data_IF_209809142587
#
_entry.id   IF_209809142587
#
_cell.length_a   1.000
_cell.length_b   1.000
_cell.length_c   1.000
_cell.angle_alpha   90.00
_cell.angle_beta   90.00
_cell.angle_gamma   90.00
#
_symmetry.space_group_name_H-M   'P 1'
#
loop_
_entity.id
_entity.type
_entity.pdbx_description
1 polymer ?
#
# COMPACT_ATOMS: atom_id res chain seq x y z
N UNK A 1 56.91 -25.72 -53.62
CA UNK A 1 55.49 -26.58 -52.74
C UNK A 1 55.29 -26.05 -51.37
N UNK A 2 54.28 -25.25 -51.17
CA UNK A 2 53.82 -24.45 -49.89
C UNK A 2 53.34 -25.61 -49.04
N UNK A 3 53.70 -26.10 -47.31
CA UNK A 3 52.45 -26.65 -46.85
C UNK A 3 51.44 -25.71 -46.66
N UNK A 4 50.33 -26.34 -47.15
CA UNK A 4 48.77 -25.92 -46.23
C UNK A 4 49.08 -26.11 -44.70
N UNK A 5 48.92 -24.99 -44.04
CA UNK A 5 48.65 -24.80 -42.51
C UNK A 5 47.26 -25.03 -42.72
N UNK A 6 46.55 -26.51 -42.21
CA UNK A 6 45.42 -26.73 -41.50
C UNK A 6 45.03 -25.60 -40.53
N UNK A 7 44.38 -24.51 -40.48
CA UNK A 7 43.38 -23.84 -39.41
C UNK A 7 42.82 -24.88 -38.80
N UNK A 8 43.19 -25.41 -37.37
CA UNK A 8 42.21 -25.59 -36.49
C UNK A 8 41.45 -24.66 -35.99
N UNK A 9 40.38 -24.16 -36.72
CA UNK A 9 38.94 -24.17 -36.21
C UNK A 9 39.10 -24.00 -35.10
N UNK A 10 39.10 -23.04 -34.12
CA UNK A 10 38.75 -22.63 -32.46
C UNK A 10 37.64 -23.22 -32.37
N UNK A 11 38.03 -24.60 -31.39
CA UNK A 11 36.38 -24.51 -30.69
C UNK A 11 36.02 -24.09 -29.65
N UNK A 12 36.35 -23.07 -30.23
CA UNK A 12 36.01 -21.75 -28.82
C UNK A 12 34.51 -21.00 -28.97
N UNK A 13 33.50 -22.13 -28.34
CA UNK A 13 32.56 -21.96 -28.20
C UNK A 13 31.16 -22.64 -28.15
N UNK A 14 31.28 -23.91 -27.30
CA UNK A 14 29.89 -24.51 -26.70
C UNK A 14 30.70 -25.01 -25.34
N UNK A 15 30.91 -24.33 -24.57
CA UNK A 15 30.07 -24.32 -23.14
C UNK A 15 29.87 -23.43 -22.87
N UNK A 16 28.48 -22.77 -23.41
CA UNK A 16 27.62 -22.29 -22.43
C UNK A 16 26.91 -22.90 -21.48
N UNK A 17 27.67 -22.36 -20.48
CA UNK A 17 27.34 -22.67 -18.72
C UNK A 17 25.79 -23.02 -18.51
N UNK A 18 25.80 -24.81 -18.80
CA UNK A 18 24.99 -25.32 -18.66
C UNK A 18 23.48 -25.10 -17.62
N UNK A 19 24.21 -24.87 -16.43
CA UNK A 19 23.20 -23.78 -15.46
C UNK A 19 22.45 -22.71 -15.92
N UNK A 20 23.78 -21.57 -16.24
CA UNK A 20 23.07 -20.47 -17.06
C UNK A 20 21.82 -20.72 -18.34
N UNK A 21 21.85 -21.82 -18.92
CA UNK A 21 21.03 -21.97 -20.17
C UNK A 21 20.12 -22.24 -19.71
N UNK A 22 19.70 -23.33 -18.13
CA UNK A 22 18.48 -23.50 -17.55
C UNK A 22 17.91 -22.50 -17.31
N UNK A 23 18.75 -22.08 -16.52
CA UNK A 23 18.04 -20.50 -15.46
C UNK A 23 17.44 -19.95 -16.69
N UNK A 24 17.88 -19.08 -18.00
CA UNK A 24 17.26 -18.51 -18.95
C UNK A 24 15.77 -18.68 -19.28
N UNK A 25 16.16 -20.24 -19.43
CA UNK A 25 14.76 -20.52 -20.31
C UNK A 25 13.59 -20.98 -18.67
N UNK A 26 13.89 -21.40 -17.66
CA UNK A 26 13.15 -21.66 -16.12
C UNK A 26 12.26 -20.06 -16.47
N UNK A 27 13.26 -19.00 -16.02
CA UNK A 27 12.90 -17.44 -16.03
C UNK A 27 12.08 -17.11 -16.97
N UNK A 28 12.03 -17.69 -18.32
CA UNK A 28 11.09 -17.13 -19.97
C UNK A 28 9.87 -18.14 -19.17
N UNK A 29 10.02 -19.05 -19.07
CA UNK A 29 9.04 -19.86 -18.80
C UNK A 29 7.92 -19.19 -17.81
N UNK A 30 8.52 -19.13 -16.34
CA UNK A 30 7.84 -18.20 -15.77
C UNK A 30 7.43 -16.98 -15.99
N UNK A 31 8.14 -15.91 -16.04
CA UNK A 31 7.44 -14.95 -16.69
C UNK A 31 6.43 -14.86 -17.86
N UNK A 32 6.56 -16.09 -18.71
CA UNK A 32 5.13 -15.85 -19.68
C UNK A 32 3.92 -17.00 -18.80
N UNK A 33 4.41 -17.00 -17.73
CA UNK A 33 3.07 -18.16 -16.80
C UNK A 33 2.85 -19.42 -17.88
N UNK A 34 4.19 -19.99 -18.51
CA UNK A 34 3.60 -21.27 -19.16
C UNK A 34 3.90 -22.79 -18.56
N UNK A 35 3.00 -23.33 -18.08
CA UNK A 35 2.98 -24.34 -17.29
C UNK A 35 3.47 -25.30 -17.92
N UNK A 36 3.19 -25.59 -19.32
CA UNK A 36 3.19 -26.66 -19.93
C UNK A 36 4.89 -26.63 -20.35
N UNK A 37 5.16 -25.61 -20.95
CA UNK A 37 6.58 -25.25 -21.32
C UNK A 37 7.55 -25.46 -20.09
N UNK A 38 7.01 -24.93 -18.84
CA UNK A 38 7.79 -25.02 -17.25
C UNK A 38 7.88 -26.33 -16.97
N UNK A 39 7.11 -27.35 -16.52
CA UNK A 39 7.18 -28.85 -16.49
C UNK A 39 7.76 -29.30 -17.68
N UNK A 40 7.90 -29.51 -18.50
CA UNK A 40 8.26 -30.03 -19.82
C UNK A 40 10.04 -29.78 -19.39
N UNK A 41 10.37 -28.06 -19.44
CA UNK A 41 11.84 -27.89 -19.12
C UNK A 41 12.67 -28.48 -17.50
N UNK A 42 11.59 -28.49 -16.78
CA UNK A 42 12.11 -29.05 -15.29
C UNK A 42 11.88 -30.95 -15.45
N UNK A 43 11.11 -31.53 -16.38
CA UNK A 43 11.58 -32.63 -16.74
C UNK A 43 13.11 -32.77 -17.92
N UNK A 44 13.24 -32.04 -18.35
CA UNK A 44 14.27 -32.28 -19.26
C UNK A 44 15.45 -31.67 -18.19
N UNK A 45 15.68 -30.61 -17.72
CA UNK A 45 16.90 -30.50 -17.04
C UNK A 45 16.53 -31.01 -15.99
N UNK A 46 16.33 -31.53 -14.90
CA UNK A 46 16.30 -33.07 -13.92
C UNK A 46 16.79 -33.81 -14.79
N UNK A 47 16.94 -34.48 -16.07
CA UNK A 47 17.86 -35.10 -16.86
C UNK A 47 19.17 -35.12 -16.93
N UNK A 48 19.27 -33.84 -16.80
CA UNK A 48 20.67 -32.97 -17.11
C UNK A 48 21.08 -32.93 -16.06
N UNK A 49 21.45 -32.08 -15.08
CA UNK A 49 21.29 -31.72 -13.62
C UNK A 49 21.39 -32.39 -13.02
N UNK A 50 20.66 -33.43 -12.87
CA UNK A 50 19.80 -33.74 -11.19
C UNK A 50 19.00 -33.29 -11.01
N UNK A 51 18.21 -34.18 -9.97
CA UNK A 51 17.01 -33.01 -9.60
C UNK A 51 17.81 -32.45 -7.94
N UNK A 52 18.86 -32.66 -7.54
CA UNK A 52 19.55 -31.51 -6.53
C UNK A 52 19.73 -30.43 -7.02
N UNK A 53 20.49 -30.25 -7.94
CA UNK A 53 21.13 -29.24 -8.80
C UNK A 53 20.16 -28.25 -9.25
N UNK A 54 19.04 -29.24 -10.04
CA UNK A 54 17.97 -28.13 -10.45
C UNK A 54 17.02 -27.65 -9.54
N UNK A 55 16.99 -28.36 -8.18
CA UNK A 55 16.20 -27.66 -7.00
C UNK A 55 17.01 -26.18 -6.56
N UNK A 56 18.28 -26.65 -6.59
CA UNK A 56 19.05 -25.45 -6.32
C UNK A 56 19.36 -24.50 -7.03
N UNK A 57 19.02 -24.82 -8.14
CA UNK A 57 19.29 -23.60 -9.32
C UNK A 57 17.52 -22.88 -9.49
N UNK A 58 16.63 -23.99 -9.17
CA UNK A 58 15.43 -23.34 -9.35
C UNK A 58 15.08 -22.27 -7.53
N UNK A 59 15.36 -22.74 -6.62
CA UNK A 59 15.35 -21.71 -5.77
C UNK A 59 16.23 -21.02 -5.34
N UNK A 60 17.68 -20.88 -5.39
CA UNK A 60 18.59 -20.17 -5.10
C UNK A 60 18.80 -19.03 -6.52
N UNK A 61 18.62 -19.46 -7.32
CA UNK A 61 18.83 -18.25 -8.69
C UNK A 61 17.47 -18.08 -9.27
N UNK A 62 16.58 -19.06 -9.11
CA UNK A 62 15.54 -18.10 -10.59
C UNK A 62 14.49 -17.81 -9.57
N UNK A 63 13.55 -18.39 -8.42
CA UNK A 63 13.14 -17.93 -7.45
C UNK A 63 13.91 -16.06 -6.99
N UNK A 64 14.73 -15.88 -7.50
CA UNK A 64 15.19 -15.01 -6.82
C UNK A 64 15.15 -13.54 -8.04
N UNK A 65 15.42 -13.87 -8.83
CA UNK A 65 15.48 -13.26 -10.02
C UNK A 65 14.12 -12.90 -11.09
N UNK A 66 12.94 -13.53 -10.62
CA UNK A 66 11.61 -13.69 -11.17
C UNK A 66 10.91 -12.59 -10.32
N UNK A 67 9.76 -12.00 -11.17
CA UNK A 67 8.66 -11.15 -10.33
C UNK A 67 7.98 -11.58 -9.20
N UNK A 68 7.45 -10.62 -8.14
CA UNK A 68 6.74 -11.59 -7.48
C UNK A 68 5.55 -12.46 -8.17
N UNK A 69 4.67 -11.80 -8.83
CA UNK A 69 3.85 -12.67 -9.10
C UNK A 69 3.93 -14.06 -9.77
N UNK A 70 4.92 -14.01 -10.51
CA UNK A 70 5.83 -15.28 -11.31
C UNK A 70 6.24 -16.13 -10.08
N UNK A 71 6.68 -15.69 -8.91
CA UNK A 71 6.69 -16.31 -8.09
C UNK A 71 5.85 -17.07 -7.10
N UNK A 72 4.92 -16.39 -7.02
CA UNK A 72 3.37 -16.15 -5.92
C UNK A 72 3.04 -17.33 -6.86
N UNK A 73 2.81 -17.06 -7.98
CA UNK A 73 1.69 -18.50 -8.84
C UNK A 73 2.81 -19.77 -9.29
N UNK A 74 4.29 -19.90 -9.21
CA UNK A 74 4.82 -21.01 -9.48
C UNK A 74 4.62 -21.25 -7.89
N UNK A 75 4.86 -20.60 -6.89
CA UNK A 75 4.71 -21.38 -5.22
C UNK A 75 3.77 -22.05 -5.13
N UNK A 76 1.89 -21.26 -5.47
CA UNK A 76 0.52 -21.87 -5.87
C UNK A 76 0.59 -22.89 -6.21
N UNK A 77 1.58 -23.58 -7.68
CA UNK A 77 0.82 -24.39 -8.31
C UNK A 77 1.63 -26.01 -7.79
N UNK A 78 3.42 -25.69 -7.58
CA UNK A 78 3.76 -26.65 -7.17
C UNK A 78 3.90 -27.04 -6.03
N UNK A 79 3.56 -26.26 -4.75
CA UNK A 79 3.29 -26.92 -3.88
C UNK A 79 1.68 -27.07 -3.02
N UNK A 80 0.84 -26.62 -4.06
CA UNK A 80 -0.42 -26.16 -3.47
C UNK A 80 -1.29 -24.88 -2.74
N UNK A 81 -2.96 -25.11 -2.93
CA UNK A 81 -2.95 -23.46 -2.79
C UNK A 81 -2.61 -23.29 -1.15
N UNK A 82 -3.12 -24.71 -0.31
CA UNK A 82 -3.00 -24.41 1.26
C UNK A 82 -1.74 -24.64 1.83
N UNK A 83 -0.48 -25.25 0.90
CA UNK A 83 0.76 -25.25 1.33
C UNK A 83 1.30 -24.06 1.60
N UNK A 84 1.20 -23.33 0.01
CA UNK A 84 1.25 -21.96 -0.29
C UNK A 84 0.62 -21.25 1.26
N UNK A 85 -0.34 -21.35 1.49
CA UNK A 85 -0.48 -20.30 2.36
C UNK A 85 -0.25 -20.63 3.91
N UNK A 86 -0.07 -21.28 4.02
CA UNK A 86 1.00 -22.07 5.57
C UNK A 86 2.30 -21.45 5.89
N UNK A 87 2.95 -21.85 4.13
CA UNK A 87 3.97 -20.78 4.01
C UNK A 87 4.37 -19.49 4.25
N UNK A 88 3.52 -18.77 3.56
CA UNK A 88 3.08 -17.54 3.60
C UNK A 88 2.96 -16.99 4.89
N UNK A 89 2.02 -17.49 5.61
CA UNK A 89 2.13 -17.49 6.95
C UNK A 89 2.94 -17.09 8.34
N UNK A 90 3.76 -17.71 8.13
CA UNK A 90 5.06 -18.61 8.46
C UNK A 90 6.27 -17.59 8.15
N UNK A 91 6.25 -17.27 6.88
CA UNK A 91 6.98 -16.13 6.54
C UNK A 91 6.95 -15.38 6.94
N UNK A 92 5.52 -14.23 6.70
CA UNK A 92 5.09 -13.37 7.36
C UNK A 92 5.45 -13.42 8.63
N UNK A 93 5.01 -14.41 9.63
CA UNK A 93 5.55 -14.28 11.39
C UNK A 93 6.85 -14.43 11.36
N UNK A 94 7.93 -15.04 10.76
CA UNK A 94 9.03 -14.50 11.01
C UNK A 94 9.46 -13.24 10.36
N UNK A 95 9.16 -12.53 9.75
CA UNK A 95 9.59 -11.11 8.85
C UNK A 95 9.24 -10.36 10.30
N UNK A 96 8.08 -10.36 11.12
CA UNK A 96 7.02 -10.06 12.23
C UNK A 96 8.22 -10.16 13.48
N UNK A 97 8.13 -10.86 13.84
CA UNK A 97 9.03 -11.44 14.59
C UNK A 97 10.51 -11.11 14.59
N UNK A 98 11.62 -10.78 13.13
CA UNK A 98 12.55 -10.35 12.93
C UNK A 98 12.63 -8.57 13.44
N UNK A 99 11.63 -8.08 13.29
CA UNK A 99 11.53 -6.70 12.99
C UNK A 99 11.23 -6.11 14.35
N UNK A 100 10.42 -6.70 15.08
CA UNK A 100 10.26 -6.82 16.69
C UNK A 100 11.41 -6.69 17.59
N UNK A 101 12.30 -7.76 17.10
CA UNK A 101 13.53 -8.46 17.73
C UNK A 101 14.39 -7.11 17.93
N UNK A 102 14.59 -6.30 16.41
CA UNK A 102 15.43 -5.01 16.41
C UNK A 102 14.81 -3.75 16.68
N UNK A 103 13.57 -3.56 17.29
CA UNK A 103 13.39 -2.87 18.38
C UNK A 103 12.51 -1.96 17.12
N UNK A 104 11.79 -2.53 16.11
CA UNK A 104 10.66 -1.73 15.24
C UNK A 104 9.24 -1.77 15.85
N UNK A 105 8.43 -0.98 15.89
CA UNK A 105 6.98 -1.15 16.38
C UNK A 105 6.36 -1.62 14.98
N UNK A 106 5.45 -2.20 15.13
CA UNK A 106 4.18 -2.28 14.23
C UNK A 106 3.17 -1.18 14.53
N UNK A 107 2.55 -1.07 13.34
CA UNK A 107 1.74 0.16 13.29
C UNK A 107 2.45 1.38 12.96
N UNK A 108 3.92 1.55 13.36
CA UNK A 108 4.53 2.56 13.12
C UNK A 108 6.19 2.72 12.31
N UNK A 109 6.25 1.54 12.33
CA UNK A 109 7.89 1.14 11.72
C UNK A 109 7.40 0.03 10.22
N UNK A 110 6.65 -0.91 10.60
CA UNK A 110 5.83 -1.48 9.70
C UNK A 110 4.27 -1.88 9.81
N UNK A 111 3.66 -2.33 9.10
CA UNK A 111 2.51 -3.24 8.70
C UNK A 111 2.05 -4.17 7.82
N UNK A 112 1.27 -4.70 8.24
CA UNK A 112 0.67 -5.63 7.16
C UNK A 112 -0.61 -5.61 6.87
N UNK A 113 -1.18 -5.73 5.36
CA UNK A 113 -2.32 -6.37 4.77
C UNK A 113 -3.32 -6.59 4.35
N UNK A 114 -4.42 -6.82 4.35
CA UNK A 114 -5.39 -7.91 4.50
C UNK A 114 -4.68 -8.79 3.42
N UNK A 115 -4.54 -8.21 2.48
CA UNK A 115 -3.65 -9.12 0.95
C UNK A 115 -2.50 -9.44 1.08
N UNK A 116 -1.86 -9.14 2.24
CA UNK A 116 -0.59 -9.56 2.44
C UNK A 116 0.69 -9.09 2.39
N UNK A 117 0.42 -7.95 1.58
CA UNK A 117 1.30 -6.50 0.99
C UNK A 117 1.99 -5.96 2.64
N UNK A 118 3.06 -5.72 2.75
CA UNK A 118 3.68 -5.62 4.14
C UNK A 118 4.21 -4.14 3.78
N UNK A 119 3.59 -3.05 4.43
CA UNK A 119 4.20 -1.51 4.60
C UNK A 119 5.10 -1.42 5.64
N UNK A 120 6.64 -0.89 4.76
CA UNK A 120 7.66 -0.63 5.67
C UNK A 120 8.12 0.89 5.67
N UNK A 121 8.49 1.05 6.91
CA UNK A 121 9.09 2.70 6.64
C UNK A 121 10.96 2.46 6.32
N UNK A 122 11.59 3.54 6.05
CA UNK A 122 13.13 3.37 5.55
C UNK A 122 13.53 2.74 6.63
N UNK A 123 13.38 3.10 7.56
CA UNK A 123 13.95 2.06 8.95
C UNK A 123 14.10 0.70 9.17
N UNK A 124 12.50 0.74 8.75
CA UNK A 124 12.72 -1.43 8.42
C UNK A 124 12.83 -1.98 7.59
N UNK A 125 13.02 -0.97 6.26
CA UNK A 125 13.79 -1.33 5.18
C UNK A 125 15.06 -1.48 5.20
N UNK A 126 15.67 -0.74 6.07
CA UNK A 126 17.24 -0.93 6.26
C UNK A 126 17.31 -1.86 6.52
N UNK A 127 16.39 -2.30 7.85
CA UNK A 127 17.04 -3.00 8.75
C UNK A 127 16.61 -4.89 7.92
N UNK A 128 15.53 -4.86 7.35
CA UNK A 128 15.47 -5.98 6.42
C UNK A 128 16.37 -6.31 5.39
N UNK A 129 17.17 -5.29 4.88
CA UNK A 129 18.35 -5.24 4.02
C UNK A 129 19.63 -5.66 4.55
N UNK A 130 19.81 -5.78 5.70
CA UNK A 130 20.86 -6.56 6.61
C UNK A 130 20.75 -7.52 7.04
N UNK A 131 19.44 -8.12 6.54
CA UNK A 131 19.39 -9.57 6.98
C UNK A 131 19.20 -10.00 5.90
N UNK A 132 19.69 -9.82 4.31
CA UNK A 132 19.55 -10.24 3.07
C UNK A 132 21.40 -10.46 2.68
N UNK A 133 21.48 -11.34 2.50
CA UNK A 133 23.13 -11.65 1.93
C UNK A 133 23.22 -10.64 0.91
N UNK A 134 24.55 -9.77 0.98
CA UNK A 134 25.10 -8.67 0.22
C UNK A 134 25.26 -8.80 -1.44
N UNK A 135 25.24 -10.08 -1.77
CA UNK A 135 24.88 -10.24 -3.46
C UNK A 135 23.28 -10.35 -3.35
N UNK A 136 22.23 -9.93 -2.69
CA UNK A 136 21.33 -10.06 -3.60
C UNK A 136 20.43 -9.14 -2.94
N UNK A 137 21.03 -7.58 -2.16
CA UNK A 137 20.38 -6.46 -0.97
C UNK A 137 19.87 -5.52 -2.36
N UNK A 138 20.82 -5.54 -3.50
CA UNK A 138 19.86 -4.59 -4.66
C UNK A 138 18.48 -5.51 -5.42
N UNK A 139 18.74 -6.67 -5.27
CA UNK A 139 17.42 -7.27 -5.48
C UNK A 139 16.43 -6.93 -5.27
N UNK A 140 16.55 -7.50 -4.01
CA UNK A 140 15.46 -7.15 -2.61
C UNK A 140 15.66 -5.95 -2.44
N UNK A 141 15.97 -4.63 -2.51
CA UNK A 141 15.89 -3.47 -2.87
C UNK A 141 15.29 -3.01 -3.64
N UNK A 142 15.59 -3.74 -5.21
CA UNK A 142 14.54 -3.12 -6.53
C UNK A 142 13.35 -3.66 -5.84
N UNK A 143 12.78 -4.98 -4.92
CA UNK A 143 11.59 -5.69 -5.14
C UNK A 143 10.89 -4.51 -4.08
N UNK A 144 11.17 -4.17 -2.54
CA UNK A 144 10.97 -3.37 -1.79
C UNK A 144 10.60 -1.88 -2.42
N UNK A 145 11.52 -1.28 -3.26
CA UNK A 145 10.83 0.11 -4.24
C UNK A 145 10.14 -0.90 -5.28
N UNK A 146 9.52 -1.41 -5.84
CA UNK A 146 8.51 -2.37 -6.51
C UNK A 146 7.01 -1.60 -6.51
N UNK A 147 6.97 -1.46 -4.99
CA UNK A 147 5.87 -1.04 -4.28
C UNK A 147 6.24 0.42 -4.24
N UNK A 148 5.96 1.24 -5.52
CA UNK A 148 4.75 2.51 -5.50
C UNK A 148 3.98 2.00 -4.60
N UNK A 149 3.88 2.57 -2.98
CA UNK A 149 2.67 2.44 -2.38
C UNK A 149 1.26 2.33 -2.96
N UNK A 150 0.71 1.58 -3.43
CA UNK A 150 -0.63 2.11 -3.69
C UNK A 150 -0.66 3.76 -2.95
N UNK A 151 -1.34 4.41 -3.81
CA UNK A 151 -1.73 5.92 -3.48
C UNK A 151 -2.51 5.70 -2.26
N UNK A 152 -2.31 6.87 -0.73
CA UNK A 152 -2.65 6.36 0.12
C UNK A 152 -4.05 6.12 -0.07
N UNK A 153 -5.07 7.26 -1.13
CA UNK A 153 -5.83 7.96 -1.75
C UNK A 153 -6.64 6.82 -1.92
N UNK A 154 -6.26 6.37 -3.09
CA UNK A 154 -6.55 4.43 -3.32
C UNK A 154 -6.94 3.99 -2.56
N UNK A 155 -5.69 3.63 -1.25
CA UNK A 155 -5.63 2.35 -0.10
C UNK A 155 -6.79 3.01 0.76
N UNK A 156 -6.97 4.04 1.60
CA UNK A 156 -7.58 4.55 1.94
C UNK A 156 -9.23 3.87 1.33
N UNK A 157 -9.20 4.66 0.12
CA UNK A 157 -10.56 4.68 -0.65
C UNK A 157 -11.26 3.15 -0.92
N UNK A 158 -10.07 1.86 -1.09
CA UNK A 158 -10.45 0.60 -1.07
C UNK A 158 -10.79 -0.10 0.63
N UNK A 159 -10.25 0.49 1.53
CA UNK A 159 -10.35 0.31 2.84
C UNK A 159 -12.02 0.24 3.41
N UNK A 160 -12.40 1.87 3.07
CA UNK A 160 -13.61 2.31 2.67
C UNK A 160 -15.05 1.91 2.07
N UNK A 161 -14.72 1.01 0.73
CA UNK A 161 -15.41 0.68 -0.21
C UNK A 161 -15.92 1.70 -0.76
N UNK A 162 -15.93 2.73 -0.84
CA UNK A 162 -16.15 3.85 -1.68
C UNK A 162 -15.18 4.94 -2.42
N UNK A 163 -15.58 5.86 -3.29
CA UNK A 163 -14.78 6.88 -3.62
C UNK A 163 -14.61 8.46 -2.72
N UNK A 164 -14.47 7.80 -2.03
CA UNK A 164 -14.82 9.21 -0.55
C UNK A 164 -13.50 10.56 -1.07
N UNK A 165 -12.22 10.55 -1.23
CA UNK A 165 -11.51 11.82 -1.43
C UNK A 165 -12.57 12.57 -2.82
N UNK A 166 -12.61 11.85 -3.84
CA UNK A 166 -13.67 12.06 -5.08
C UNK A 166 -14.81 12.70 -4.07
N UNK A 167 -15.34 12.20 -3.44
CA UNK A 167 -17.06 12.58 -2.76
C UNK A 167 -16.49 13.83 -2.05
N UNK A 168 -15.77 14.30 -1.06
CA UNK A 168 -15.21 14.67 -0.58
C UNK A 168 -15.08 15.59 -1.23
N UNK A 169 -14.26 16.22 -1.85
CA UNK A 169 -13.93 16.90 -2.89
C UNK A 169 -14.68 17.89 -3.12
N UNK A 170 -16.29 16.87 -4.32
CA UNK A 170 -17.06 17.43 -4.60
C UNK A 170 -17.75 18.18 -3.66
N UNK A 171 -18.01 17.85 -2.40
CA UNK A 171 -18.77 18.20 -1.19
C UNK A 171 -18.14 19.48 -0.94
N UNK A 172 -16.47 19.56 -0.87
CA UNK A 172 -15.96 21.06 -0.34
C UNK A 172 -16.04 21.82 -1.68
N UNK A 173 -16.02 21.55 -2.66
CA UNK A 173 -16.75 21.96 -4.03
C UNK A 173 -17.75 23.40 -3.84
N UNK A 174 -18.70 22.31 -3.11
CA UNK A 174 -19.96 23.28 -3.11
C UNK A 174 -19.93 24.31 -1.90
N UNK A 175 -19.21 23.64 -0.81
CA UNK A 175 -19.12 24.54 0.47
C UNK A 175 -18.18 25.72 0.07
N UNK A 176 -17.31 25.71 -0.93
CA UNK A 176 -16.57 26.81 -0.96
C UNK A 176 -16.78 27.76 -1.95
N UNK A 177 -18.51 27.32 -2.35
CA UNK A 177 -18.92 28.66 -3.20
C UNK A 177 -19.68 29.17 -1.79
N UNK A 178 -20.06 29.06 -0.72
CA UNK A 178 -21.40 29.25 -0.07
C UNK A 178 -20.63 30.25 1.26
N UNK A 179 -19.20 29.14 1.68
CA UNK A 179 -18.70 29.80 2.47
C UNK A 179 -17.99 31.01 2.83
N UNK A 180 -18.01 31.89 3.84
CA UNK A 180 -16.61 33.29 3.40
C UNK A 180 -15.75 33.00 3.99
N UNK A 181 -15.07 33.76 3.10
CA UNK A 181 -13.57 33.13 3.25
C UNK A 181 -12.68 32.97 4.17
N UNK A 182 -12.79 33.57 5.63
CA UNK A 182 -12.23 32.62 6.77
C UNK A 182 -12.99 31.26 7.00
N UNK A 183 -14.16 31.26 7.04
CA UNK A 183 -14.96 29.83 7.03
C UNK A 183 -14.26 29.00 6.44
N UNK A 184 -13.92 29.62 5.03
CA UNK A 184 -13.44 28.21 3.88
C UNK A 184 -12.04 27.95 4.70
N UNK A 185 -11.52 28.83 4.70
CA UNK A 185 -10.00 29.04 5.19
C UNK A 185 -10.04 27.63 6.94
N UNK A 186 -10.81 28.08 7.33
CA UNK A 186 -10.93 27.36 9.01
C UNK A 186 -11.23 25.94 8.45
N UNK A 187 -12.80 25.96 7.58
CA UNK A 187 -13.32 24.45 6.56
C UNK A 187 -12.32 23.86 6.00
N UNK A 188 -10.97 24.14 5.52
CA UNK A 188 -10.03 23.37 4.87
C UNK A 188 -8.90 23.14 5.71
N UNK A 189 -8.54 23.95 6.45
CA UNK A 189 -7.73 23.74 7.29
C UNK A 189 -8.25 22.56 8.58
N UNK A 190 -9.23 22.62 9.07
CA UNK A 190 -9.65 21.52 10.03
C UNK A 190 -10.02 20.45 9.56
N UNK A 191 -10.18 20.40 8.43
CA UNK A 191 -10.27 19.19 7.72
C UNK A 191 -9.43 18.22 7.08
N UNK A 192 -8.26 19.34 6.42
CA UNK A 192 -7.12 18.33 6.58
C UNK A 192 -6.11 18.06 7.45
N UNK A 193 -6.38 19.07 8.72
CA UNK A 193 -5.64 18.76 9.52
C UNK A 193 -6.37 17.76 10.60
N UNK A 194 -7.49 16.90 10.52
CA UNK A 194 -8.25 16.08 10.81
C UNK A 194 -8.06 14.72 10.03
N UNK A 195 -7.90 14.83 8.65
CA UNK A 195 -7.23 13.47 8.09
C UNK A 195 -5.98 13.33 8.07
N UNK A 196 -5.22 14.15 8.09
CA UNK A 196 -3.60 13.67 8.04
C UNK A 196 -3.47 13.36 9.65
N UNK A 197 -3.66 14.05 10.55
CA UNK A 197 -3.90 13.30 11.76
C UNK A 197 -4.37 11.74 11.61
N UNK A 198 -4.99 11.38 11.09
CA UNK A 198 -5.80 9.75 11.07
C UNK A 198 -4.83 8.99 10.05
N UNK A 199 -4.19 10.03 9.15
CA UNK A 199 -4.01 9.16 7.96
C UNK A 199 -2.39 9.78 7.55
N UNK A 200 -1.24 9.79 8.25
CA UNK A 200 0.29 10.73 8.37
C UNK A 200 0.08 10.66 6.54
N UNK A 201 -0.01 9.24 6.50
CA UNK A 201 0.83 8.82 4.86
C UNK A 201 0.38 9.98 3.39
N UNK A 202 -1.03 10.85 4.39
CA UNK A 202 -1.46 11.66 3.03
C UNK A 202 -0.62 12.93 3.30
N UNK A 203 -0.14 13.20 4.11
CA UNK A 203 0.78 14.48 4.35
C UNK A 203 1.79 14.15 3.32
N UNK A 204 2.62 12.87 2.90
CA UNK A 204 3.59 12.92 2.20
C UNK A 204 3.94 12.34 0.69
N UNK A 205 2.52 12.18 0.44
CA UNK A 205 1.62 12.03 -0.84
C UNK A 205 1.25 13.34 -1.83
N UNK A 206 1.60 14.46 -1.34
CA UNK A 206 0.76 15.93 -2.00
C UNK A 206 -0.67 16.12 -1.82
N UNK A 207 -1.24 15.40 -1.10
CA UNK A 207 -2.31 15.25 -0.91
C UNK A 207 -3.05 16.69 -0.75
N UNK A 208 -2.80 17.14 0.61
CA UNK A 208 -2.98 18.63 0.99
C UNK A 208 -3.25 19.49 0.18
N UNK A 209 -2.25 20.00 -0.51
CA UNK A 209 -2.12 20.85 -2.05
C UNK A 209 -3.15 20.38 -3.42
N UNK A 210 -3.25 19.03 -3.26
CA UNK A 210 -3.89 18.54 -4.12
C UNK A 210 -5.28 19.05 -4.29
N UNK A 211 -5.81 18.46 -2.86
CA UNK A 211 -7.14 18.96 -2.69
C UNK A 211 -7.63 20.32 -2.55
N UNK A 212 -6.32 21.17 -1.67
CA UNK A 212 -6.88 22.41 -1.83
C UNK A 212 -7.40 23.07 -3.50
N UNK A 213 -6.27 22.18 -4.24
CA UNK A 213 -6.31 22.86 -5.72
C UNK A 213 -7.21 22.61 -6.10
N UNK A 214 -8.01 21.45 -6.20
CA UNK A 214 -8.87 20.79 -6.48
C UNK A 214 -10.30 21.74 -6.18
N UNK A 215 -10.40 21.98 -4.85
CA UNK A 215 -11.57 22.40 -4.03
C UNK A 215 -11.79 23.74 -4.47
N UNK A 216 -10.41 24.77 -4.56
CA UNK A 216 -10.44 26.68 -4.80
C UNK A 216 -10.99 26.58 -6.72
N UNK A 217 -10.43 25.27 -7.59
CA UNK A 217 -10.67 25.32 -8.70
C UNK A 217 -11.33 26.22 -9.29
N UNK A 218 -12.79 26.05 -9.27
CA UNK A 218 -14.03 26.44 -9.31
C UNK A 218 -14.01 28.44 -8.91
N UNK A 219 -13.46 28.89 -8.09
CA UNK A 219 -13.58 30.25 -8.12
C UNK A 219 -12.54 31.16 -8.54
N UNK A 220 -13.09 32.16 -8.39
CA UNK A 220 -12.17 33.46 -8.91
C UNK A 220 -10.68 33.87 -8.23
N UNK A 221 -9.68 33.92 -9.17
CA UNK A 221 -8.39 33.62 -8.41
C UNK A 221 -7.98 34.55 -7.39
N UNK A 222 -8.76 35.66 -7.32
CA UNK A 222 -8.88 36.92 -5.98
C UNK A 222 -9.29 36.15 -5.12
N UNK A 223 -11.01 35.43 -5.01
CA UNK A 223 -11.43 34.34 -3.74
C UNK A 223 -10.60 33.58 -2.97
N UNK A 224 -10.01 32.54 -3.90
CA UNK A 224 -9.12 31.58 -3.60
C UNK A 224 -7.80 32.21 -3.34
N UNK A 225 -7.09 33.15 -3.78
CA UNK A 225 -6.30 33.70 -2.55
C UNK A 225 -6.39 34.66 -1.42
N UNK A 226 -7.29 35.49 -1.54
CA UNK A 226 -8.06 35.32 0.03
C UNK A 226 -8.61 34.74 0.99
N UNK A 227 -8.93 33.25 0.36
CA UNK A 227 -9.09 32.24 1.06
C UNK A 227 -7.97 31.98 1.69
N UNK A 228 -6.41 31.25 0.53
CA UNK A 228 -5.07 31.00 1.28
C UNK A 228 -4.37 32.32 1.96
N UNK A 229 -4.55 33.29 2.12
CA UNK A 229 -4.30 34.08 3.17
C UNK A 229 -4.63 34.63 3.65
N UNK A 230 -5.72 33.99 4.27
CA UNK A 230 -7.20 34.45 5.33
C UNK A 230 -6.02 35.01 6.76
N UNK A 231 -5.95 36.30 7.44
CA UNK A 231 -5.54 36.70 8.41
C UNK A 231 -6.24 35.55 9.75
N UNK A 232 -6.98 35.54 9.37
CA UNK A 232 -8.32 35.34 10.81
C UNK A 232 -7.84 34.22 11.61
N UNK A 233 -7.46 34.63 12.61
CA UNK A 233 -6.42 33.48 13.19
C UNK A 233 -7.90 32.60 14.74
N UNK A 234 -8.82 33.07 14.57
CA UNK A 234 -9.80 32.31 15.32
C UNK A 234 -11.34 32.38 14.70
N UNK A 235 -11.54 31.77 13.67
CA UNK A 235 -12.79 31.98 12.82
C UNK A 235 -13.97 31.27 13.35
N UNK A 236 -15.03 32.21 13.53
CA UNK A 236 -16.21 31.04 14.04
C UNK A 236 -16.54 29.88 13.03
N UNK A 237 -16.42 29.16 13.52
CA UNK A 237 -16.30 27.65 12.23
C UNK A 237 -17.26 26.52 13.68
N UNK A 238 -18.45 25.88 12.92
CA UNK A 238 -18.39 24.33 13.43
C UNK A 238 -18.23 23.69 13.25
N UNK A 239 -17.03 22.98 14.36
CA UNK A 239 -16.48 21.88 13.15
C UNK A 239 -17.65 20.69 13.33
N UNK A 240 -18.48 20.39 13.96
CA UNK A 240 -19.88 19.30 13.20
C UNK A 240 -20.22 19.35 11.78
N UNK A 241 -19.87 20.34 11.22
CA UNK A 241 -20.39 20.22 10.01
C UNK A 241 -19.45 19.32 9.24
N UNK A 242 -18.57 18.92 9.58
CA UNK A 242 -17.29 18.05 8.80
C UNK A 242 -17.94 17.27 9.09
N UNK A 243 -18.25 16.12 10.30
CA UNK A 243 -18.78 15.31 10.51
C UNK A 243 -19.69 14.69 9.58
N UNK A 244 -20.69 15.78 9.35
CA UNK A 244 -21.86 15.51 7.99
C UNK A 244 -21.02 15.35 6.91
N UNK A 245 -20.04 16.00 6.19
CA UNK A 245 -19.61 15.61 5.41
C UNK A 245 -19.08 14.59 4.94
N UNK A 246 -18.11 14.05 6.05
CA UNK A 246 -17.16 12.73 5.94
C UNK A 246 -18.06 12.01 6.13
N UNK A 247 -19.17 11.77 6.65
CA UNK A 247 -20.44 10.67 6.25
C UNK A 247 -21.34 10.84 5.12
N UNK A 248 -21.73 11.75 4.44
CA UNK A 248 -21.78 12.22 3.21
C UNK A 248 -21.07 11.50 2.08
N UNK A 249 -19.84 11.95 2.55
CA UNK A 249 -18.32 11.54 1.53
C UNK A 249 -18.23 9.54 1.19
N UNK A 250 -18.44 9.42 2.78
CA UNK A 250 -18.80 7.83 3.10
C UNK A 250 -19.99 6.98 2.12
N UNK A 251 -21.37 7.72 1.47
CA UNK A 251 -22.50 7.62 1.33
C UNK A 251 -23.29 6.96 2.21
N UNK A 252 -23.25 7.41 3.62
CA UNK A 252 -23.80 7.10 5.04
C UNK A 252 -25.48 8.02 4.37
N UNK A 253 -26.74 7.53 4.69
CA UNK A 253 -27.90 8.05 4.19
C UNK A 253 -28.49 8.43 5.10
N UNK A 254 -28.09 8.84 6.10
CA UNK A 254 -28.45 9.94 7.74
C UNK A 254 -28.01 10.67 7.99
N UNK A 255 -26.24 11.07 7.58
CA UNK A 255 -25.51 12.38 8.19
C UNK A 255 -25.96 13.74 8.05
N UNK A 256 -27.40 13.72 7.51
CA UNK A 256 -28.44 14.68 8.08
C UNK A 256 -28.34 14.90 9.62
N UNK A 257 -29.01 13.87 9.99
CA UNK A 257 -29.37 13.56 11.07
C UNK A 257 -28.49 14.37 12.88
N UNK A 258 -26.80 14.47 12.49
CA UNK A 258 -26.52 15.07 13.55
C UNK A 258 -26.46 17.00 13.51
N UNK A 259 -27.17 17.65 12.62
CA UNK A 259 -27.19 18.77 12.60
C UNK A 259 -28.48 18.70 13.41
N UNK A 260 -29.48 17.93 14.05
CA UNK A 260 -30.80 18.56 14.56
C UNK A 260 -30.64 18.30 16.35
N UNK A 261 -31.06 19.24 16.99
CA UNK A 261 -30.58 19.63 18.36
C UNK A 261 -30.90 18.21 18.96
N UNK A 262 -31.88 17.53 18.51
CA UNK A 262 -32.26 16.18 19.41
C UNK A 262 -31.57 14.74 18.83
N UNK A 263 -30.57 14.87 17.78
CA UNK A 263 -30.15 13.79 16.54
C UNK A 263 -28.32 13.58 17.44
N UNK A 264 -28.71 13.19 18.26
CA UNK A 264 -27.43 12.56 18.72
C UNK A 264 -26.84 11.31 17.68
N UNK A 265 -25.10 11.91 17.26
CA UNK A 265 -24.61 11.09 16.50
C UNK A 265 -24.82 9.44 17.06
N UNK A 266 -25.22 8.55 15.65
CA UNK A 266 -24.82 6.88 16.65
C UNK A 266 -23.62 6.72 16.51
N UNK A 267 -23.96 5.60 16.85
CA UNK A 267 -22.36 4.51 17.28
C UNK A 267 -21.83 4.35 16.12
N UNK A 268 -23.15 3.55 14.94
CA UNK A 268 -22.26 3.33 13.62
C UNK A 268 -21.42 4.18 12.73
N UNK A 269 -22.38 5.85 13.09
CA UNK A 269 -21.46 6.83 12.31
C UNK A 269 -20.57 7.42 13.12
N UNK A 270 -20.07 7.14 14.55
CA UNK A 270 -18.83 7.35 15.50
C UNK A 270 -17.83 6.68 14.80
N UNK A 271 -18.35 5.09 14.22
CA UNK A 271 -17.40 4.23 14.05
C UNK A 271 -16.93 4.24 12.39
N UNK A 272 -18.07 4.88 11.44
CA UNK A 272 -17.56 5.58 10.47
C UNK A 272 -16.55 6.48 10.32
N UNK A 273 -16.38 7.48 11.44
CA UNK A 273 -15.87 8.95 11.29
C UNK A 273 -14.51 8.35 12.07
N UNK A 274 -14.01 7.43 13.20
CA UNK A 274 -13.03 6.86 13.48
C UNK A 274 -12.82 6.21 12.23
N UNK A 275 -12.61 5.71 10.87
CA UNK A 275 -11.91 5.59 10.03
C UNK A 275 -11.60 6.30 9.75
N UNK A 276 -11.95 7.68 9.18
CA UNK A 276 -11.40 8.90 8.44
C UNK A 276 -10.81 10.34 9.36
N UNK A 277 -11.22 10.06 10.21
CA UNK A 277 -11.56 11.67 11.63
C UNK A 277 -10.59 11.22 12.63
N UNK A 278 -9.13 11.58 12.74
CA UNK A 278 -8.89 12.02 14.84
C UNK A 278 -8.65 13.73 14.42
N UNK A 279 -9.57 14.11 14.78
CA UNK A 279 -9.53 15.86 15.44
C UNK A 279 -8.92 15.55 17.17
N UNK A 280 -9.56 16.78 17.48
CA UNK A 280 -9.21 17.11 18.88
C UNK A 280 -9.84 15.89 19.88
N UNK A 281 -10.97 16.04 19.91
CA UNK A 281 -12.02 14.93 20.02
C UNK A 281 -11.68 13.57 19.78
N UNK A 282 -11.21 12.74 20.32
CA UNK A 282 -10.71 11.24 20.40
C UNK A 282 -12.03 10.30 20.40
N UNK A 283 -12.35 10.06 18.83
CA UNK A 283 -13.69 9.52 18.66
C UNK A 283 -13.95 8.00 19.33
N UNK A 284 -12.71 7.66 18.72
CA UNK A 284 -12.14 6.37 19.55
C UNK A 284 -12.46 5.86 20.83
N UNK A 285 -12.28 7.03 22.22
CA UNK A 285 -12.48 7.01 23.39
C UNK A 285 -14.11 7.10 23.89
N UNK A 286 -14.83 7.76 22.65
CA UNK A 286 -16.51 8.32 22.68
C UNK A 286 -17.02 7.07 22.31
N UNK A 287 -16.46 6.26 21.49
CA UNK A 287 -16.55 4.77 20.01
C UNK A 287 -17.03 3.96 22.24
N UNK A 288 -15.82 4.22 22.45
CA UNK A 288 -15.36 2.62 23.76
C UNK A 288 -16.21 3.28 24.93
N UNK A 289 -16.89 4.47 24.78
CA UNK A 289 -18.01 4.83 26.14
C UNK A 289 -19.07 4.67 26.15
N UNK A 290 -19.77 4.82 24.73
CA UNK A 290 -20.84 4.41 24.15
C UNK A 290 -21.31 2.69 24.94
N UNK A 291 -20.35 2.29 23.82
CA UNK A 291 -20.17 0.38 23.92
C UNK A 291 -20.37 -0.06 24.94
N UNK A 292 -19.29 0.30 26.26
CA UNK A 292 -19.60 0.36 27.48
C UNK A 292 -20.90 0.68 28.08
N UNK A 293 -21.47 1.44 27.75
CA UNK A 293 -22.58 1.89 28.09
C UNK A 293 -24.07 1.46 27.87
N UNK A 294 -24.13 0.56 26.83
CA UNK A 294 -24.46 -0.22 26.04
C UNK A 294 -24.70 -1.51 26.24
N UNK A 295 -23.48 -2.08 26.98
CA UNK A 295 -23.48 -3.11 27.53
C UNK A 295 -23.55 -3.44 28.91
N UNK A 296 -24.17 -2.09 29.71
CA UNK A 296 -24.38 -1.82 31.42
C UNK A 296 -25.46 -2.35 31.21
N UNK A 297 -26.46 -1.53 29.89
CA UNK A 297 -28.06 -0.93 29.87
C UNK A 297 -28.61 -2.17 29.37
N UNK A 298 -27.95 -3.41 28.81
CA UNK A 298 -28.71 -4.82 28.36
C UNK A 298 -28.89 -5.83 29.96
#
# INVERSE_FOLDING_TARGET
MTPYRRLKINIFGRKKDVGATAKRQLLKALNCRDLAALKSLIIEWQSILGSEKLTDLIVNEVMLECDSDSHSWFCQIFLGQAEYKQMEEKAQSNVFKTLVSKGLKPGKDFSFGIDGTMIVSDRAKQILLTQVPQKHQASFEAQLETSLGSDPVTTIEQQLGCAFFSNLTEIAIQQMQVLSNSQAAAYLGVLLAGLVSRHPELKDADFPTRFIANTLQGLSQERAMLILNDPETNPQFDEIIIFGHLLAAMGDKEYHCIAEEEGGISLDQLKKLDLVWCGERRLSEMVAMMEKWDFRNR
#
